data_IF_875794164042
#
_entry.id   IF_875794164042
#
_cell.length_a   1.000
_cell.length_b   1.000
_cell.length_c   1.000
_cell.angle_alpha   90.00
_cell.angle_beta   90.00
_cell.angle_gamma   90.00
#
_symmetry.space_group_name_H-M   'P 1'
#
loop_
_entity.id
_entity.type
_entity.pdbx_description
1 polymer ?
#
# COMPACT_ATOMS: atom_id res chain seq x y z
N UNK A 1 0.94 -10.61 -11.82
CA UNK A 1 2.13 -10.54 -11.42
C UNK A 1 2.43 -9.41 -11.90
N UNK A 2 2.32 -7.81 -11.21
CA UNK A 2 3.19 -7.10 -11.61
C UNK A 2 4.54 -6.36 -11.43
N UNK A 3 5.43 -6.74 -12.22
CA UNK A 3 6.93 -6.51 -11.68
C UNK A 3 7.46 -5.46 -11.19
N UNK A 4 7.60 -5.83 -10.62
CA UNK A 4 8.38 -4.44 -9.56
C UNK A 4 9.66 -3.78 -10.40
N UNK A 5 9.77 -2.70 -10.28
CA UNK A 5 11.32 -2.01 -10.86
C UNK A 5 11.76 -1.53 -9.77
N UNK A 6 12.91 -1.89 -9.78
CA UNK A 6 14.01 -0.86 -8.70
C UNK A 6 14.19 0.63 -9.61
N UNK A 7 14.37 1.60 -8.22
CA UNK A 7 14.40 3.06 -9.06
C UNK A 7 12.92 3.43 -9.29
N UNK A 8 11.73 2.53 -9.79
CA UNK A 8 10.78 3.07 -9.69
C UNK A 8 9.61 2.82 -8.15
N UNK A 9 9.04 1.59 -8.15
CA UNK A 9 8.45 1.12 -7.20
C UNK A 9 9.09 0.77 -5.50
N UNK A 10 10.53 0.43 -5.73
CA UNK A 10 11.35 0.77 -4.59
C UNK A 10 12.47 0.86 -4.83
N UNK A 11 12.99 1.47 -3.48
CA UNK A 11 14.40 1.12 -4.13
C UNK A 11 15.24 0.78 -2.62
N UNK A 12 16.43 -0.08 -2.32
CA UNK A 12 16.57 -0.35 -1.45
C UNK A 12 17.83 0.61 -0.02
N UNK A 13 17.12 0.91 0.88
CA UNK A 13 17.87 1.89 1.78
C UNK A 13 18.35 0.88 3.19
N UNK A 14 19.40 0.94 3.20
CA UNK A 14 20.03 0.19 4.57
C UNK A 14 19.77 -1.52 4.58
N UNK A 15 19.66 -1.61 3.46
CA UNK A 15 19.36 -3.14 3.07
C UNK A 15 17.50 -3.98 2.91
N UNK A 16 16.92 -2.51 3.68
CA UNK A 16 15.78 -2.90 3.72
C UNK A 16 14.97 -2.47 2.01
N UNK A 17 13.47 -2.74 1.88
CA UNK A 17 12.78 -2.22 0.27
C UNK A 17 12.06 -0.85 0.83
N UNK A 18 12.36 0.26 0.44
CA UNK A 18 11.55 1.32 0.76
C UNK A 18 10.82 1.54 -0.50
N UNK A 19 9.52 1.12 -0.87
CA UNK A 19 8.46 1.63 -1.20
C UNK A 19 8.15 3.15 -1.99
N UNK A 20 7.71 3.32 -3.10
CA UNK A 20 7.87 4.79 -3.45
C UNK A 20 6.24 5.07 -3.45
N UNK A 21 5.76 6.29 -3.64
CA UNK A 21 4.58 6.74 -3.78
C UNK A 21 4.27 5.79 -5.53
N UNK A 22 4.94 5.81 -6.30
CA UNK A 22 4.69 4.90 -7.49
C UNK A 22 4.07 3.31 -7.06
N UNK A 23 4.93 2.92 -6.82
CA UNK A 23 4.04 1.99 -6.16
C UNK A 23 2.74 1.26 -5.84
N UNK A 24 2.56 2.57 -4.49
CA UNK A 24 1.51 2.91 -3.94
C UNK A 24 0.34 3.29 -5.26
N UNK A 25 0.52 3.91 -6.00
CA UNK A 25 -0.62 4.24 -7.18
C UNK A 25 -0.99 3.18 -7.89
N UNK A 26 0.39 1.95 -7.99
CA UNK A 26 0.07 1.07 -9.07
C UNK A 26 -0.51 0.08 -8.51
N UNK A 27 -0.83 -0.08 -6.64
CA UNK A 27 -1.74 -0.75 -5.89
C UNK A 27 -3.15 -0.46 -6.54
N UNK A 28 -3.08 0.70 -6.11
CA UNK A 28 -4.27 1.38 -6.90
C UNK A 28 -5.28 1.58 -5.36
N UNK A 29 -4.39 1.26 -3.99
CA UNK A 29 -5.44 1.71 -2.46
C UNK A 29 -4.34 2.05 -1.28
N UNK A 30 -4.58 2.64 -0.58
CA UNK A 30 -4.01 2.91 0.47
C UNK A 30 -4.47 1.03 1.63
N UNK A 31 -3.13 1.25 2.06
CA UNK A 31 -2.86 -0.52 2.59
C UNK A 31 -2.99 0.37 4.17
N UNK A 32 -3.57 1.43 4.44
CA UNK A 32 -3.60 1.54 5.51
C UNK A 32 -2.35 0.95 6.89
N UNK A 33 -1.48 1.32 6.37
CA UNK A 33 -0.11 0.84 7.37
C UNK A 33 0.91 2.49 7.62
N UNK A 34 -0.57 3.36 7.84
CA UNK A 34 0.57 5.31 7.62
C UNK A 34 2.13 5.42 7.10
N UNK A 35 2.47 5.09 5.97
CA UNK A 35 3.66 4.74 5.06
C UNK A 35 3.77 6.49 5.50
N UNK A 36 5.72 6.35 5.07
CA UNK A 36 6.00 7.97 5.17
C UNK A 36 5.83 8.65 3.65
N UNK A 37 6.03 7.99 2.30
CA UNK A 37 5.37 7.98 1.62
C UNK A 37 4.12 7.75 1.14
N UNK A 38 3.04 7.56 1.39
CA UNK A 38 1.81 7.31 0.88
C UNK A 38 1.52 8.84 0.16
N UNK A 39 0.91 8.21 -1.43
CA UNK A 39 0.66 9.14 -2.29
C UNK A 39 -0.61 9.90 -1.90
N UNK A 40 -1.62 8.91 -0.97
CA UNK A 40 -3.30 9.48 -0.59
C UNK A 40 -3.26 10.75 0.34
N UNK A 41 -4.44 11.02 0.05
CA UNK A 41 -4.80 12.13 0.85
C UNK A 41 -4.65 11.66 2.23
N UNK A 42 -4.98 13.00 3.27
CA UNK A 42 -5.14 11.86 4.77
C UNK A 42 -6.35 11.31 5.05
N UNK A 43 -7.78 11.73 4.74
CA UNK A 43 -9.40 11.02 4.42
C UNK A 43 -8.69 9.61 3.78
N UNK A 44 -8.55 9.29 3.02
CA UNK A 44 -8.06 8.11 2.51
C UNK A 44 -7.42 7.11 3.33
N UNK A 45 -6.07 7.91 3.46
CA UNK A 45 -4.99 7.41 4.92
C UNK A 45 -6.42 6.81 6.25
N UNK A 46 -6.93 7.60 6.21
CA UNK A 46 -8.16 7.54 7.43
C UNK A 46 -8.22 6.19 7.59
N UNK A 47 -9.19 6.31 6.40
CA UNK A 47 -10.45 4.93 6.34
C UNK A 47 -10.06 4.04 6.18
N UNK A 48 -8.26 3.36 5.42
CA UNK A 48 -7.82 2.60 5.21
C UNK A 48 -7.00 2.11 6.67
N UNK A 49 -6.65 2.84 7.52
CA UNK A 49 -6.44 2.41 8.80
C UNK A 49 -7.11 1.76 9.75
N UNK A 50 -8.41 2.53 9.74
CA UNK A 50 -9.42 2.16 10.17
C UNK A 50 -10.08 0.47 9.96
N UNK A 51 -10.06 0.35 8.60
CA UNK A 51 -10.40 -0.81 7.94
C UNK A 51 -9.41 -1.58 8.45
N UNK A 52 -7.97 -1.38 8.40
CA UNK A 52 -7.10 -2.20 9.02
C UNK A 52 -7.35 -3.27 10.21
N UNK A 53 -7.45 -1.66 11.18
CA UNK A 53 -7.79 -2.08 12.73
C UNK A 53 -8.95 -2.90 13.03
N UNK A 54 -10.04 -2.60 12.55
CA UNK A 54 -11.28 -3.13 12.12
C UNK A 54 -10.71 -4.57 12.01
N UNK A 55 -9.91 -5.05 11.37
CA UNK A 55 -9.49 -6.98 10.77
C UNK A 55 -10.52 -6.79 9.23
N UNK A 56 -10.64 -5.71 8.66
CA UNK A 56 -11.58 -5.78 7.35
C UNK A 56 -10.46 -5.61 6.27
N UNK A 57 -10.73 -6.33 5.37
CA UNK A 57 -9.33 -6.17 4.21
C UNK A 57 -10.01 -4.04 3.21
N UNK A 58 -8.31 -3.82 3.31
CA UNK A 58 -8.27 -2.90 3.17
C UNK A 58 -8.57 -2.08 1.71
N UNK A 59 -8.45 -3.32 0.73
CA UNK A 59 -8.89 -3.48 -0.98
C UNK A 59 -10.21 -4.28 -1.39
N UNK A 60 -10.95 -3.41 -1.72
CA UNK A 60 -12.09 -4.52 -1.90
C UNK A 60 -12.00 -5.90 -2.70
N UNK A 61 -10.27 -5.53 -3.74
CA UNK A 61 -10.42 -7.13 -4.49
C UNK A 61 -9.71 -8.03 -3.54
N UNK A 62 -9.29 -7.50 -2.53
CA UNK A 62 -9.13 -8.68 -1.66
C UNK A 62 -9.45 -9.38 -0.62
N UNK A 63 -11.06 -8.98 -1.01
CA UNK A 63 -11.92 -9.93 -0.43
C UNK A 63 -12.44 -10.81 -1.10
N UNK A 64 -12.42 -10.70 -2.66
CA UNK A 64 -12.96 -11.72 -3.85
C UNK A 64 -11.46 -12.87 -3.72
N UNK A 65 -10.33 -12.48 -3.12
CA UNK A 65 -8.96 -12.85 -3.61
C UNK A 65 -9.21 -14.04 -2.49
N UNK A 66 -9.33 -14.36 -1.29
CA UNK A 66 -9.34 -15.01 -0.15
C UNK A 66 -7.17 -15.18 0.20
N UNK A 67 -6.82 -14.13 -0.34
CA UNK A 67 -5.64 -13.91 0.30
C UNK A 67 -5.84 -13.23 1.78
N UNK A 68 -5.22 -14.29 2.89
CA UNK A 68 -4.57 -13.62 3.80
C UNK A 68 -3.34 -13.32 3.93
#
# INVERSE_FOLDING_TARGET
MAKLKEGEDYYLEGGLYVFTAAYHLKRGHCCGSRCRHCPYPPEVQAEAIRRRLAGLPVNPEDEAAGKR
#
